data_IF_466461830259
#
_entry.id   IF_466461830259
#
_cell.length_a   1.000
_cell.length_b   1.000
_cell.length_c   1.000
_cell.angle_alpha   90.00
_cell.angle_beta   90.00
_cell.angle_gamma   90.00
#
_symmetry.space_group_name_H-M   'P 1'
#
loop_
_entity.id
_entity.type
_entity.pdbx_description
1 polymer ?
#
# COMPACT_ATOMS: atom_id res chain seq x y z
N UNK A 1 -3.80 12.16 -5.96
CA UNK A 1 -3.34 11.67 -7.35
C UNK A 1 -4.09 10.06 -7.08
N UNK A 2 -4.33 9.78 -8.33
CA UNK A 2 -4.82 8.09 -8.45
C UNK A 2 -4.00 7.35 -9.38
N UNK A 3 -3.73 6.21 -9.11
CA UNK A 3 -2.63 5.40 -9.38
C UNK A 3 -2.86 5.48 -10.86
N UNK A 4 -2.09 5.43 -11.75
CA UNK A 4 -0.66 4.39 -11.15
C UNK A 4 0.27 5.82 -11.15
N UNK A 5 1.20 5.70 -9.61
CA UNK A 5 2.54 6.59 -9.67
C UNK A 5 3.58 6.36 -10.54
N UNK A 6 3.90 5.98 -11.36
CA UNK A 6 5.12 5.31 -11.93
C UNK A 6 4.63 3.60 -12.04
N UNK A 7 5.16 2.85 -13.27
CA UNK A 7 5.72 1.39 -13.08
C UNK A 7 6.99 1.12 -12.81
N UNK A 8 7.94 1.99 -11.96
CA UNK A 8 8.91 1.39 -11.70
C UNK A 8 9.07 2.48 -10.76
N UNK A 9 10.79 2.61 -9.75
CA UNK A 9 11.57 3.48 -8.66
C UNK A 9 11.40 4.69 -9.87
N UNK A 10 12.38 4.25 -11.01
CA UNK A 10 12.64 5.78 -11.90
C UNK A 10 11.95 6.52 -12.29
N UNK A 11 10.51 5.70 -12.85
CA UNK A 11 8.99 7.00 -12.88
C UNK A 11 8.37 7.16 -11.93
N UNK A 12 8.19 6.61 -10.86
CA UNK A 12 7.80 7.14 -9.82
C UNK A 12 8.88 8.29 -8.91
N UNK A 13 9.76 8.31 -9.10
CA UNK A 13 10.83 9.34 -8.35
C UNK A 13 10.35 10.38 -9.70
N UNK A 14 10.33 10.26 -10.81
CA UNK A 14 10.39 11.37 -12.11
C UNK A 14 9.24 12.19 -11.48
N UNK A 15 7.95 11.24 -11.18
CA UNK A 15 6.45 11.84 -11.20
C UNK A 15 6.28 12.67 -9.63
N UNK A 16 7.29 12.23 -9.10
CA UNK A 16 7.29 12.59 -7.37
C UNK A 16 8.09 14.02 -7.64
N UNK A 17 9.32 14.28 -8.20
CA UNK A 17 9.80 15.35 -8.41
C UNK A 17 9.31 16.80 -8.97
N UNK A 18 8.17 16.09 -9.87
CA UNK A 18 7.90 16.97 -10.88
C UNK A 18 6.23 17.57 -10.27
N UNK A 19 6.11 17.02 -9.04
CA UNK A 19 4.65 16.99 -8.19
C UNK A 19 5.53 18.08 -7.37
N UNK A 20 6.25 17.60 -6.70
CA UNK A 20 7.23 18.47 -5.60
C UNK A 20 7.74 19.44 -6.58
N UNK A 21 7.98 20.22 -7.32
CA UNK A 21 8.13 21.37 -7.93
C UNK A 21 7.13 22.29 -8.00
N UNK A 22 5.38 22.34 -7.76
CA UNK A 22 4.33 22.97 -7.47
C UNK A 22 3.63 22.49 -6.21
N UNK A 23 4.01 21.21 -5.50
CA UNK A 23 3.15 21.58 -4.44
C UNK A 23 4.00 21.02 -3.41
N UNK A 24 4.14 21.22 -2.03
CA UNK A 24 4.40 20.73 -0.85
C UNK A 24 3.96 19.15 -0.42
N UNK A 25 5.03 18.53 0.15
CA UNK A 25 4.49 16.89 -0.14
C UNK A 25 2.96 17.06 1.46
N UNK A 26 2.97 17.84 2.12
CA UNK A 26 1.72 17.98 2.70
C UNK A 26 0.38 18.56 2.40
N UNK A 27 0.43 19.01 1.03
CA UNK A 27 -0.50 19.60 -0.23
C UNK A 27 -1.05 17.85 -1.06
N UNK A 28 -0.12 17.49 -1.04
CA UNK A 28 -0.35 16.19 -1.66
C UNK A 28 -0.89 15.14 -1.12
N UNK A 29 -2.24 14.88 -1.15
CA UNK A 29 -2.72 13.51 -1.08
C UNK A 29 -3.06 12.41 -1.83
N UNK A 30 -2.03 11.26 -2.08
CA UNK A 30 -2.08 10.23 -2.65
C UNK A 30 -3.11 8.57 -2.36
N UNK A 31 -4.31 8.90 -3.28
CA UNK A 31 -5.30 7.63 -2.92
C UNK A 31 -4.63 6.34 -2.76
N UNK A 32 -4.99 5.76 -1.55
CA UNK A 32 -4.97 4.17 -1.73
C UNK A 32 -6.41 3.75 -0.78
N UNK A 33 -6.79 2.67 -2.16
CA UNK A 33 -8.52 2.47 -1.56
C UNK A 33 -8.62 1.58 -0.33
N UNK A 34 -7.44 0.82 -0.25
CA UNK A 34 -7.53 -0.23 0.75
C UNK A 34 -7.11 0.66 2.24
N UNK A 35 -5.97 1.65 2.30
CA UNK A 35 -5.94 2.17 3.56
C UNK A 35 -7.68 3.01 4.38
N UNK A 36 -8.76 3.37 3.44
CA UNK A 36 -9.65 3.60 3.85
C UNK A 36 -10.34 2.21 4.57
N UNK A 37 -10.78 1.01 4.51
CA UNK A 37 -10.94 0.05 4.64
C UNK A 37 -11.19 0.08 5.87
N UNK A 38 -12.29 -0.01 6.79
CA UNK A 38 -12.82 0.10 8.19
C UNK A 38 -11.91 -0.87 9.08
N UNK A 39 -11.54 -1.75 8.44
CA UNK A 39 -10.47 -3.15 8.93
C UNK A 39 -9.03 -3.06 8.72
N UNK A 40 -8.88 -2.25 7.87
CA UNK A 40 -7.36 -1.62 7.88
C UNK A 40 -7.30 -0.47 8.80
N UNK A 41 -7.57 -0.07 8.90
CA UNK A 41 -7.96 1.04 10.18
C UNK A 41 -8.16 0.96 11.65
N UNK A 42 -8.78 -0.44 11.86
CA UNK A 42 -9.00 -1.29 12.77
C UNK A 42 -7.33 -1.76 13.24
N UNK A 43 -6.65 -2.05 12.38
CA UNK A 43 -5.24 -2.54 12.31
C UNK A 43 -4.47 -1.68 13.77
N UNK A 44 -4.46 -0.80 13.44
CA UNK A 44 -4.14 0.14 14.18
C UNK A 44 -4.44 0.45 15.46
N UNK A 45 -5.64 0.44 15.59
CA UNK A 45 -6.51 0.34 17.02
C UNK A 45 -5.80 -0.74 17.83
N UNK A 46 -6.01 -2.51 17.45
CA UNK A 46 -5.86 -3.43 17.33
C UNK A 46 -5.02 -3.53 18.33
N UNK A 47 -3.55 -2.94 17.48
CA UNK A 47 -1.89 -2.64 17.62
C UNK A 47 -2.41 -2.21 18.73
N UNK A 48 -2.42 -1.08 18.82
CA UNK A 48 -1.60 0.06 19.71
C UNK A 48 -2.13 0.33 21.14
N UNK A 49 -3.86 0.67 20.70
CA UNK A 49 -5.04 0.32 22.40
C UNK A 49 -5.32 -0.75 22.78
N UNK A 50 -4.51 -1.84 22.60
CA UNK A 50 -4.58 -3.28 23.33
C UNK A 50 -3.25 -3.81 23.84
N UNK A 51 -3.39 -3.72 25.46
CA UNK A 51 -2.27 -4.10 26.26
C UNK A 51 -1.69 -5.00 26.06
N UNK A 52 -2.36 -6.29 25.51
CA UNK A 52 -2.20 -7.64 24.74
C UNK A 52 -1.89 -7.78 23.76
N UNK A 53 -1.74 -6.82 22.79
CA UNK A 53 -0.91 -6.86 21.23
C UNK A 53 0.58 -6.21 21.17
N UNK A 54 0.26 -4.73 22.65
CA UNK A 54 1.85 -4.20 22.27
C UNK A 54 2.36 -4.53 22.57
N UNK A 55 2.67 -5.65 23.75
CA UNK A 55 3.52 -5.91 24.07
C UNK A 55 4.08 -7.13 23.40
N UNK A 56 3.24 -8.20 23.13
CA UNK A 56 3.49 -9.31 22.35
C UNK A 56 3.51 -9.32 20.25
N UNK A 57 3.83 -7.91 20.12
CA UNK A 57 3.86 -7.53 18.56
C UNK A 57 5.52 -7.42 18.20
N UNK A 58 6.27 -8.71 18.28
CA UNK A 58 7.83 -8.59 18.42
C UNK A 58 8.09 -10.50 17.60
N UNK A 59 9.23 -10.07 17.10
CA UNK A 59 9.71 -11.33 16.66
C UNK A 59 9.94 -12.47 17.61
N UNK A 60 9.71 -12.17 18.75
CA UNK A 60 9.65 -13.56 19.87
C UNK A 60 8.60 -14.16 19.83
N UNK A 61 7.04 -13.46 19.57
CA UNK A 61 5.83 -14.05 19.93
C UNK A 61 5.30 -14.64 18.71
N UNK A 62 5.85 -13.59 17.41
CA UNK A 62 4.90 -13.92 15.77
C UNK A 62 5.87 -14.66 15.45
N UNK A 63 5.58 -15.79 15.01
CA UNK A 63 5.53 -16.83 13.85
C UNK A 63 6.15 -16.17 12.47
N UNK A 64 4.55 -16.09 12.35
CA UNK A 64 4.59 -15.18 10.91
C UNK A 64 3.46 -14.37 10.61
N UNK A 65 3.85 -13.95 9.28
CA UNK A 65 2.92 -12.73 9.32
C UNK A 65 2.26 -12.52 7.89
N UNK A 66 1.00 -13.34 7.41
CA UNK A 66 0.73 -13.42 6.27
C UNK A 66 -0.72 -12.83 5.93
N UNK A 67 -0.68 -11.98 4.64
CA UNK A 67 -1.23 -10.73 4.02
C UNK A 67 -2.10 -11.66 2.62
N UNK A 68 -3.07 -11.73 2.82
CA UNK A 68 -3.97 -12.40 1.82
C UNK A 68 -5.21 -11.33 1.03
N UNK A 69 -4.65 -11.37 -0.31
CA UNK A 69 -5.97 -10.52 -1.14
C UNK A 69 -6.44 -11.57 -1.97
N UNK A 70 -7.25 -12.29 -2.09
CA UNK A 70 -8.44 -13.14 -2.44
C UNK A 70 -8.97 -12.27 -3.42
N UNK A 71 -9.02 -12.56 -4.80
CA UNK A 71 -10.02 -12.13 -5.36
C UNK A 71 -10.84 -13.09 -6.17
N UNK A 72 -12.41 -12.92 -6.14
CA UNK A 72 -13.02 -13.55 -6.47
C UNK A 72 -13.55 -13.76 -8.44
N UNK A 73 -12.63 -12.28 -8.65
CA UNK A 73 -13.59 -11.46 -10.24
C UNK A 73 -12.39 -12.25 -11.09
N UNK A 74 -12.09 -12.75 -12.28
CA UNK A 74 -11.28 -13.10 -13.13
C UNK A 74 -10.79 -12.09 -14.05
N UNK A 75 -9.52 -12.45 -14.90
CA UNK A 75 -8.76 -11.32 -15.81
C UNK A 75 -9.94 -11.13 -16.65
N UNK A 76 -11.15 -10.18 -16.27
CA UNK A 76 -12.04 -9.47 -17.24
C UNK A 76 -11.29 -8.75 -18.72
N UNK A 77 -10.42 -9.00 -19.78
CA UNK A 77 -10.17 -8.62 -20.60
C UNK A 77 -8.58 -7.48 -19.95
N UNK A 78 -8.55 -7.47 -18.80
CA UNK A 78 -7.64 -6.66 -18.40
C UNK A 78 -6.00 -7.52 -18.67
N UNK A 79 -5.73 -7.84 -19.51
CA UNK A 79 -4.60 -9.09 -19.61
C UNK A 79 -3.25 -8.20 -20.07
N UNK A 80 -3.82 -6.57 -21.08
CA UNK A 80 -2.44 -5.83 -21.12
C UNK A 80 -1.88 -5.32 -20.00
N UNK A 81 -2.72 -5.01 -18.77
CA UNK A 81 -2.06 -3.94 -17.54
C UNK A 81 -1.69 -4.73 -16.87
N UNK A 82 -2.00 -6.06 -16.82
CA UNK A 82 -1.76 -7.28 -15.21
C UNK A 82 -0.80 -7.71 -15.94
N UNK A 83 -0.10 -7.70 -17.48
CA UNK A 83 1.19 -8.93 -17.61
C UNK A 83 2.64 -8.16 -17.98
N UNK A 84 2.20 -6.72 -17.60
CA UNK A 84 3.12 -6.13 -17.39
C UNK A 84 4.11 -6.00 -16.39
N UNK A 85 5.34 -6.56 -16.58
CA UNK A 85 6.43 -6.86 -14.83
C UNK A 85 6.43 -5.65 -14.06
N UNK A 86 5.89 -5.78 -13.59
CA UNK A 86 5.71 -4.63 -12.03
C UNK A 86 6.72 -5.09 -11.47
N UNK A 87 8.40 -4.62 -11.43
CA UNK A 87 9.50 -4.89 -10.63
C UNK A 87 9.03 -3.90 -9.60
N UNK A 88 8.29 -3.88 -8.79
CA UNK A 88 8.29 -3.20 -7.52
C UNK A 88 9.27 -3.79 -6.89
N UNK A 89 10.75 -3.07 -6.79
CA UNK A 89 11.92 -2.89 -6.04
C UNK A 89 11.10 -2.78 -4.40
N UNK A 90 11.37 -3.82 -3.59
CA UNK A 90 11.10 -3.32 -2.19
C UNK A 90 12.80 -3.39 -1.77
#
# INVERSE_FOLDING_TARGET
MEKPLGTSLATSQEINDQVGEYFEECQVYRIDHYLGKETVLNLLALRFANSLFVNNWDNRTIDHVEITVAEEVGIEGRWAILIKPVRCAI
#
